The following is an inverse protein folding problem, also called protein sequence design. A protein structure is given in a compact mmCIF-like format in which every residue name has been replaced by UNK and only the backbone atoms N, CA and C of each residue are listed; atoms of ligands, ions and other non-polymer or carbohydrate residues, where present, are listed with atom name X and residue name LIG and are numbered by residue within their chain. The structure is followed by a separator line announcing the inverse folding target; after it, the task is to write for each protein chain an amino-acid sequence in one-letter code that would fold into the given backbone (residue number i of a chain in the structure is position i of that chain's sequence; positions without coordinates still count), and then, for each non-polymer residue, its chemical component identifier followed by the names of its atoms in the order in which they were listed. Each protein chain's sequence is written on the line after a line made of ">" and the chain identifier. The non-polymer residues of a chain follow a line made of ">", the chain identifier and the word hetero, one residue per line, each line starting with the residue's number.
data_IF_023642779693
#
_entry.id   IF_023642779693
#
_cell.length_a   1.000
_cell.length_b   1.000
_cell.length_c   1.000
_cell.angle_alpha   90.00
_cell.angle_beta   90.00
_cell.angle_gamma   90.00
#
_symmetry.space_group_name_H-M   'P 1'
#
loop_
_entity.id
_entity.type
_entity.pdbx_description
1 polymer ?
#
# COMPACT_ATOMS: atom_id res chain seq x y z
N UNK A 1 23.36 1.11 -34.55
CA UNK A 1 23.52 1.24 -33.23
C UNK A 1 22.96 2.44 -32.67
N UNK A 2 22.25 2.41 -30.78
CA UNK A 2 21.68 3.48 -30.45
C UNK A 2 22.69 4.07 -30.10
N UNK A 3 22.03 5.19 -29.68
CA UNK A 3 22.57 6.73 -29.42
C UNK A 3 23.52 6.86 -28.15
N UNK A 4 24.83 6.69 -28.05
CA UNK A 4 25.53 6.78 -26.52
C UNK A 4 24.88 7.88 -25.76
N UNK A 5 24.31 8.84 -26.01
CA UNK A 5 23.40 9.88 -25.33
C UNK A 5 21.84 9.24 -24.59
N UNK A 6 21.06 8.76 -25.83
CA UNK A 6 20.25 7.85 -25.43
C UNK A 6 20.09 6.61 -24.48
N UNK A 7 21.60 6.22 -24.73
CA UNK A 7 22.20 4.77 -24.06
C UNK A 7 22.49 5.60 -21.96
N UNK A 8 22.73 6.58 -22.34
CA UNK A 8 22.97 7.02 -20.95
C UNK A 8 21.71 7.50 -19.98
N UNK A 9 21.10 8.34 -20.88
CA UNK A 9 19.56 8.57 -20.60
C UNK A 9 18.92 7.70 -19.91
N UNK A 10 18.45 6.81 -20.62
CA UNK A 10 18.04 5.68 -20.31
C UNK A 10 18.69 4.99 -19.08
N UNK A 11 19.53 5.08 -18.97
CA UNK A 11 20.11 4.39 -17.38
C UNK A 11 20.20 5.35 -16.65
N UNK A 12 20.26 6.33 -16.68
CA UNK A 12 20.24 6.95 -15.34
C UNK A 12 18.43 7.34 -14.97
N UNK A 13 17.65 7.45 -16.18
CA UNK A 13 16.15 7.18 -15.83
C UNK A 13 15.83 5.89 -14.43
N UNK A 14 16.14 5.01 -15.41
CA UNK A 14 16.47 3.51 -14.93
C UNK A 14 16.67 3.59 -13.26
N UNK A 15 17.90 4.26 -13.18
CA UNK A 15 18.69 4.30 -11.57
C UNK A 15 17.88 4.99 -10.31
N UNK A 16 16.92 6.53 -11.53
CA UNK A 16 16.18 7.25 -10.34
C UNK A 16 14.98 6.32 -10.25
N UNK A 17 14.51 5.37 -11.24
CA UNK A 17 13.02 4.92 -10.97
C UNK A 17 13.55 3.62 -9.78
N UNK A 18 14.35 3.01 -10.00
CA UNK A 18 14.57 2.01 -9.28
C UNK A 18 15.26 2.41 -7.81
N UNK A 19 15.88 3.39 -7.53
CA UNK A 19 15.78 4.35 -6.44
C UNK A 19 14.49 4.19 -5.52
N UNK A 20 13.55 5.06 -6.55
CA UNK A 20 12.53 5.82 -6.06
C UNK A 20 11.68 4.37 -5.41
N UNK A 21 11.67 2.96 -6.34
CA UNK A 21 10.85 1.51 -6.25
C UNK A 21 11.45 1.00 -5.31
N UNK A 22 12.60 1.31 -5.29
CA UNK A 22 13.04 -0.49 -4.28
C UNK A 22 13.61 0.32 -2.96
N UNK A 23 14.07 1.32 -2.99
CA UNK A 23 13.98 1.92 -1.38
C UNK A 23 12.69 2.53 -0.76
N UNK A 24 11.56 1.63 -0.85
CA UNK A 24 10.46 1.72 -0.97
C UNK A 24 9.83 3.27 -0.13
N UNK A 25 10.38 4.19 -1.04
CA UNK A 25 9.95 5.75 -0.77
C UNK A 25 8.49 5.87 -1.48
N UNK A 26 8.62 4.98 -3.03
CA UNK A 26 7.50 5.14 -3.66
C UNK A 26 5.99 4.45 -3.08
N UNK A 27 6.08 3.71 -2.10
CA UNK A 27 4.86 2.86 -1.12
C UNK A 27 4.46 3.87 -0.07
N UNK A 28 5.71 4.54 0.05
CA UNK A 28 5.59 5.62 1.54
C UNK A 28 4.71 6.93 1.16
N UNK A 29 4.83 7.43 -0.28
CA UNK A 29 4.01 8.24 -0.92
C UNK A 29 2.70 7.85 -1.00
N UNK A 30 2.45 6.23 -1.45
CA UNK A 30 1.53 5.97 -1.54
C UNK A 30 0.75 5.88 -0.19
N UNK A 31 1.18 5.69 0.61
CA UNK A 31 0.40 5.41 2.13
C UNK A 31 -0.26 6.79 2.36
N UNK A 32 0.85 8.16 2.07
CA UNK A 32 0.45 9.47 2.25
C UNK A 32 -1.11 9.65 1.26
N UNK A 33 -0.47 9.40 0.26
CA UNK A 33 -2.06 9.44 -0.99
C UNK A 33 -2.86 9.42 -0.64
N UNK A 34 -3.24 7.86 0.17
CA UNK A 34 -4.24 7.41 0.45
C UNK A 34 -5.00 7.86 1.89
N UNK A 35 -3.91 8.48 2.60
CA UNK A 35 -4.21 9.46 3.43
C UNK A 35 -4.91 10.75 3.47
N UNK A 36 -4.04 11.21 2.09
CA UNK A 36 -4.82 12.61 1.65
C UNK A 36 -6.24 12.74 0.84
N UNK A 37 -6.25 11.09 0.18
CA UNK A 37 -7.73 10.92 -0.37
C UNK A 37 -8.81 10.58 1.25
N UNK A 38 -8.70 10.20 2.19
CA UNK A 38 -9.31 10.45 3.44
C UNK A 38 -9.21 11.58 4.10
N UNK A 39 -8.96 12.57 3.86
CA UNK A 39 -9.03 14.23 4.04
C UNK A 39 -9.42 14.98 3.14
N UNK A 40 -9.25 14.61 1.82
CA UNK A 40 -10.38 15.25 0.68
C UNK A 40 -11.60 15.14 1.17
N UNK A 41 -11.75 13.30 1.47
CA UNK A 41 -13.46 12.95 1.57
C UNK A 41 -13.97 13.67 2.92
N UNK A 42 -13.31 13.91 3.92
CA UNK A 42 -13.65 14.41 5.23
C UNK A 42 -13.80 16.18 4.82
N UNK A 43 -13.59 16.20 4.18
CA UNK A 43 -12.99 17.92 3.67
C UNK A 43 -12.29 18.94 5.01
N UNK A 44 -11.32 17.83 5.16
CA UNK A 44 -10.31 18.54 6.35
C UNK A 44 -9.36 18.75 5.95
N UNK A 45 -8.74 19.72 5.97
CA UNK A 45 -7.23 20.16 5.96
C UNK A 45 -6.31 19.11 6.83
N UNK A 46 -5.06 18.52 5.86
CA UNK A 46 -4.32 17.96 5.96
C UNK A 46 -3.46 18.02 6.74
N UNK A 47 -3.69 17.23 8.25
CA UNK A 47 -2.57 17.01 9.31
C UNK A 47 -1.28 16.53 8.74
N UNK A 48 -0.32 17.47 8.84
CA UNK A 48 1.31 16.92 8.80
C UNK A 48 1.89 15.95 9.44
N UNK A 49 1.68 15.84 10.55
CA UNK A 49 2.15 15.26 11.58
C UNK A 49 1.80 13.37 11.09
N UNK A 50 0.28 13.31 10.84
CA UNK A 50 -0.39 12.06 10.62
C UNK A 50 0.54 11.89 9.06
N UNK A 51 0.62 13.23 8.27
CA UNK A 51 1.07 12.45 6.83
C UNK A 51 2.36 11.75 6.96
N UNK A 52 3.38 12.72 7.52
CA UNK A 52 4.62 12.52 8.20
C UNK A 52 4.93 10.68 8.77
N UNK A 53 4.33 10.42 9.75
CA UNK A 53 3.76 9.51 10.30
C UNK A 53 3.74 8.05 9.28
N UNK A 54 2.47 8.61 8.76
CA UNK A 54 2.29 7.74 7.39
C UNK A 54 3.60 7.03 6.75
N UNK A 55 4.04 8.38 6.28
CA UNK A 55 5.50 8.32 5.54
C UNK A 55 6.69 7.58 5.85
N UNK A 56 6.88 7.68 6.82
CA UNK A 56 8.27 7.08 8.00
C UNK A 56 7.77 5.94 8.45
N UNK A 57 6.47 5.21 9.36
CA UNK A 57 6.39 4.39 9.53
C UNK A 57 6.70 3.15 8.16
N UNK A 58 5.41 3.48 6.92
CA UNK A 58 5.45 2.62 5.98
C UNK A 58 6.53 2.72 5.09
N UNK A 59 7.80 3.65 5.57
CA UNK A 59 9.43 3.39 4.46
C UNK A 59 10.14 2.60 5.92
N UNK A 60 9.72 2.68 7.30
CA UNK A 60 10.77 1.96 8.14
C UNK A 60 10.35 0.43 8.30
N UNK A 61 8.82 0.37 8.34
CA UNK A 61 8.25 -1.50 8.22
C UNK A 61 8.51 -1.87 6.77
N UNK A 62 8.81 -1.06 5.44
CA UNK A 62 8.89 -1.97 4.26
C UNK A 62 10.37 -2.60 4.71
N UNK A 63 11.46 -1.62 4.91
CA UNK A 63 12.58 -1.90 4.64
C UNK A 63 13.06 -2.97 5.82
N UNK A 64 12.56 -2.45 6.97
CA UNK A 64 12.88 -3.74 8.38
C UNK A 64 12.74 -4.78 7.65
N UNK A 65 11.29 -5.36 7.12
CA UNK A 65 10.50 -6.52 5.93
C UNK A 65 11.92 -6.80 5.50
N UNK A 66 12.32 -6.64 4.81
CA UNK A 66 12.99 -6.66 3.57
C UNK A 66 14.50 -6.83 3.91
N UNK A 67 14.93 -6.15 5.39
CA UNK A 67 16.49 -6.41 5.68
C UNK A 67 16.07 -7.82 7.06
N UNK A 68 15.46 -7.81 7.65
CA UNK A 68 15.00 -9.07 8.03
C UNK A 68 15.22 -10.33 7.42
N UNK A 69 14.78 -10.14 5.91
CA UNK A 69 14.85 -11.77 4.98
C UNK A 69 15.75 -11.38 3.87
N UNK A 70 17.23 -11.02 4.64
CA UNK A 70 17.62 -11.16 3.75
C UNK A 70 18.94 -12.55 3.35
N UNK A 71 18.49 -12.45 1.62
CA UNK A 71 18.91 -14.13 1.46
C UNK A 71 20.33 -14.20 1.67
N UNK A 72 20.80 -15.45 1.42
CA UNK A 72 21.96 -15.93 1.76
C UNK A 72 22.97 -15.47 0.16
N UNK A 73 22.76 -15.89 -0.81
CA UNK A 73 23.35 -15.17 -1.77
C UNK A 73 22.48 -13.60 -2.76
N UNK A 74 22.61 -13.05 -1.97
CA UNK A 74 21.39 -11.65 -2.83
C UNK A 74 21.89 -11.41 -3.84
N UNK A 75 23.20 -11.80 -4.53
CA UNK A 75 23.62 -11.40 -5.98
C UNK A 75 23.15 -12.28 -7.16
N UNK A 76 22.60 -13.22 -6.68
CA UNK A 76 22.55 -14.26 -7.70
C UNK A 76 20.79 -14.23 -7.50
N UNK A 77 20.19 -13.33 -6.74
CA UNK A 77 18.75 -13.65 -7.13
C UNK A 77 17.81 -13.24 -8.37
N UNK A 78 16.82 -13.76 -8.90
CA UNK A 78 15.86 -13.56 -9.70
C UNK A 78 15.72 -12.45 -9.70
N UNK A 79 15.32 -11.93 -8.77
CA UNK A 79 14.55 -10.42 -8.46
C UNK A 79 16.04 -9.39 -8.41
N UNK A 80 15.74 -8.34 -9.26
CA UNK A 80 16.27 -6.84 -9.94
C UNK A 80 16.15 -6.36 -8.50
N UNK A 81 14.56 -6.01 -7.68
CA UNK A 81 14.53 -5.72 -6.78
C UNK A 81 15.38 -6.03 -5.22
N UNK A 82 16.30 -7.15 -5.26
CA UNK A 82 16.50 -7.71 -3.98
C UNK A 82 18.22 -7.42 -4.51
N UNK A 83 18.81 -7.53 -5.62
CA UNK A 83 19.91 -7.63 -6.17
C UNK A 83 19.99 -5.98 -5.87
N UNK A 84 19.35 -5.01 -6.03
CA UNK A 84 19.35 -3.90 -5.88
C UNK A 84 19.54 -2.96 -4.23
N UNK A 85 18.76 -3.58 -3.67
CA UNK A 85 18.30 -3.35 -2.30
C UNK A 85 19.57 -3.66 -0.99
N UNK A 86 20.19 -5.04 -1.47
CA UNK A 86 21.61 -5.66 -0.41
C UNK A 86 22.86 -5.05 -1.55
N UNK A 87 22.96 -4.53 -2.87
CA UNK A 87 23.91 -3.72 -3.39
C UNK A 87 24.02 -2.62 -2.67
N UNK A 88 23.30 -1.63 -2.01
CA UNK A 88 22.93 -0.83 -1.25
C UNK A 88 22.52 -0.98 0.30
N UNK A 89 22.56 -1.87 0.58
CA UNK A 89 22.33 -2.20 2.17
C UNK A 89 22.99 -1.28 3.31
N UNK A 90 23.72 -0.38 3.14
CA UNK A 90 24.07 0.54 3.93
C UNK A 90 23.27 1.84 4.05
N UNK A 91 22.83 2.29 2.73
CA UNK A 91 21.44 3.17 2.35
C UNK A 91 20.68 2.95 3.33
N UNK A 92 19.84 1.34 2.66
CA UNK A 92 18.97 1.30 2.95
C UNK A 92 18.28 0.75 5.01
N UNK A 93 19.77 0.80 5.62
CA UNK A 93 19.73 0.63 6.88
C UNK A 93 19.69 2.33 7.33
N UNK A 94 20.21 2.74 7.09
CA UNK A 94 20.40 4.67 6.77
C UNK A 94 19.02 5.02 7.11
N UNK A 95 18.45 4.91 5.40
CA UNK A 95 17.06 5.20 5.33
C UNK A 95 16.14 4.31 6.38
N UNK A 96 16.40 3.39 6.85
CA UNK A 96 15.42 2.74 8.20
C UNK A 96 15.60 3.49 9.19
N UNK A 97 16.85 3.79 10.23
CA UNK A 97 16.99 4.63 11.03
C UNK A 97 16.61 5.76 10.97
N UNK A 98 16.77 6.92 10.10
CA UNK A 98 16.18 8.28 9.81
C UNK A 98 14.74 7.92 10.05
N UNK A 99 14.38 7.16 9.06
CA UNK A 99 13.03 6.67 8.91
C UNK A 99 12.07 6.81 10.81
N UNK A 100 12.27 5.54 11.37
CA UNK A 100 12.13 5.45 12.33
C UNK A 100 12.91 6.45 13.67
N UNK A 101 13.83 7.31 13.78
CA UNK A 101 13.95 8.48 14.52
C UNK A 101 12.94 9.25 13.66
N UNK A 102 12.41 9.80 12.70
CA UNK A 102 11.50 10.79 12.45
C UNK A 102 10.04 10.45 12.62
N UNK A 103 10.05 9.10 12.77
CA UNK A 103 8.26 8.45 13.52
C UNK A 103 8.79 8.63 15.00
N UNK A 104 9.38 8.61 15.52
CA UNK A 104 9.46 8.91 16.88
C UNK A 104 8.91 10.38 17.01
N UNK A 105 9.59 10.94 16.78
CA UNK A 105 9.85 12.75 16.63
C UNK A 105 8.53 12.54 16.41
N UNK A 106 7.59 12.55 15.32
CA UNK A 106 6.68 13.05 14.83
C UNK A 106 5.32 12.30 15.67
N UNK A 107 5.23 11.18 15.99
CA UNK A 107 4.70 10.65 16.89
C UNK A 107 4.33 11.66 18.45
N UNK A 108 5.23 12.37 19.09
CA UNK A 108 5.09 13.29 19.79
C UNK A 108 4.04 14.37 20.07
N UNK A 109 3.73 14.35 18.66
CA UNK A 109 2.59 15.85 18.34
C UNK A 109 1.44 15.13 17.65
N UNK A 110 1.28 13.33 18.20
CA UNK A 110 0.06 12.99 18.01
C UNK A 110 -0.57 13.62 19.21
N UNK A 111 -1.83 12.95 19.05
CA UNK A 111 -3.06 12.74 20.11
C UNK A 111 -3.19 11.04 20.66
N UNK A 112 -3.05 11.19 22.36
CA UNK A 112 -3.17 9.85 22.90
C UNK A 112 -3.82 8.78 22.22
N UNK A 113 -5.21 8.94 21.88
CA UNK A 113 -5.76 8.19 20.80
C UNK A 113 -5.29 7.46 19.82
N UNK A 114 -4.80 8.24 19.20
CA UNK A 114 -3.93 8.50 17.92
C UNK A 114 -3.04 7.90 18.06
N UNK A 115 -1.97 7.43 19.11
CA UNK A 115 -0.88 6.64 19.72
C UNK A 115 -1.24 5.64 20.74
N UNK A 116 -2.27 5.03 20.45
CA UNK A 116 -2.89 3.77 21.25
C UNK A 116 -3.29 2.99 19.92
N UNK A 117 -3.54 3.47 19.15
CA UNK A 117 -4.07 2.88 17.49
C UNK A 117 -2.98 2.60 16.84
N UNK A 118 -1.96 3.65 16.95
CA UNK A 118 -0.40 3.32 16.28
C UNK A 118 0.34 2.29 16.96
N UNK A 119 0.44 2.01 17.95
CA UNK A 119 1.09 0.89 18.77
C UNK A 119 -0.01 -0.51 18.36
N UNK A 120 -0.94 -0.25 18.31
CA UNK A 120 -2.04 -1.32 18.19
C UNK A 120 -1.55 -2.15 16.49
N UNK A 121 -1.86 -1.10 15.73
CA UNK A 121 -1.23 -1.08 14.29
C UNK A 121 0.29 -2.03 14.29
N UNK A 122 1.00 -1.03 15.11
CA UNK A 122 2.51 -1.42 14.88
C UNK A 122 2.75 -2.88 15.29
N UNK A 123 2.52 -2.89 16.63
CA UNK A 123 2.57 -4.36 16.70
C UNK A 123 1.78 -5.61 15.79
N UNK A 124 0.58 -5.36 15.16
CA UNK A 124 0.34 -6.17 14.19
C UNK A 124 1.01 -6.02 13.31
N UNK A 125 1.80 -5.29 12.18
CA UNK A 125 2.31 -5.55 11.62
C UNK A 125 3.69 -6.10 12.03
N UNK A 126 4.44 -5.40 13.25
CA UNK A 126 5.94 -6.17 13.02
C UNK A 126 5.51 -7.81 13.44
N UNK A 127 4.02 -8.08 14.40
CA UNK A 127 4.30 -9.54 14.48
C UNK A 127 3.94 -10.61 13.29
N UNK A 128 3.02 -9.53 12.09
CA UNK A 128 3.17 -9.80 10.77
C UNK A 128 4.70 -10.71 10.27
N UNK A 129 5.52 -9.53 10.31
CA UNK A 129 7.24 -10.02 9.84
C UNK A 129 7.96 -11.42 11.06
N UNK A 130 7.58 -11.30 11.54
CA UNK A 130 8.34 -12.05 12.50
C UNK A 130 7.88 -13.56 12.83
N UNK A 131 8.73 -14.84 12.61
CA UNK A 131 8.69 -16.17 12.51
C UNK A 131 7.98 -16.36 14.38
N UNK A 132 6.81 -15.94 14.18
CA UNK A 132 6.33 -16.45 15.94
C UNK A 132 6.29 -17.62 16.82
N UNK A 133 5.91 -18.91 15.15
CA UNK A 133 5.76 -19.93 16.31
C UNK A 133 6.51 -20.94 15.34
N UNK A 134 7.24 -22.25 16.40
CA UNK A 134 8.06 -23.48 15.91
C UNK A 134 7.04 -24.71 15.83
N UNK A 135 6.85 -25.37 14.63
CA UNK A 135 6.11 -26.25 14.79
C UNK A 135 7.27 -27.52 13.98
N UNK A 136 7.95 -28.83 14.85
CA UNK A 136 8.78 -29.69 13.82
C UNK A 136 9.88 -29.05 13.55
N UNK A 137 10.33 -28.20 13.86
CA UNK A 137 11.91 -27.16 13.68
C UNK A 137 11.70 -26.28 12.99
N UNK A 138 10.27 -26.24 11.97
CA UNK A 138 10.25 -25.20 11.02
C UNK A 138 9.53 -24.10 11.46
N UNK A 139 10.12 -22.91 11.82
CA UNK A 139 10.06 -21.65 11.91
C UNK A 139 8.66 -20.99 11.49
N UNK A 140 7.15 -20.77 11.69
CA UNK A 140 6.49 -20.27 10.95
C UNK A 140 5.70 -18.88 11.61
N UNK A 141 5.44 -17.64 10.67
CA UNK A 141 4.82 -16.73 11.27
C UNK A 141 3.08 -16.22 10.86
N UNK A 142 2.18 -15.38 11.29
CA UNK A 142 1.22 -15.35 10.75
C UNK A 142 1.23 -15.18 9.42
N UNK A 143 2.29 -14.81 8.55
CA UNK A 143 2.42 -14.86 6.84
C UNK A 143 2.50 -15.88 6.44
N UNK A 144 1.97 -17.00 6.61
CA UNK A 144 1.90 -18.53 6.80
C UNK A 144 0.47 -18.85 6.55
N UNK A 145 -0.06 -18.46 7.13
CA UNK A 145 -1.67 -18.56 7.13
C UNK A 145 -2.61 -18.16 5.88
N UNK A 146 -2.93 -19.25 5.44
CA UNK A 146 -3.90 -19.15 4.06
C UNK A 146 -4.94 -17.69 4.63
N UNK A 147 -4.80 -16.67 3.24
CA UNK A 147 -6.15 -15.67 3.38
C UNK A 147 -5.66 -14.50 4.72
N UNK A 148 -4.75 -14.53 5.98
CA UNK A 148 -4.57 -13.79 6.38
C UNK A 148 -3.48 -13.19 6.66
N UNK A 149 -2.71 -13.00 5.35
CA UNK A 149 -1.72 -12.09 4.58
C UNK A 149 -2.24 -10.70 4.35
N UNK A 150 -3.75 -11.00 3.18
CA UNK A 150 -4.18 -10.25 2.37
C UNK A 150 -5.33 -9.11 3.60
N UNK A 151 -5.48 -10.07 4.42
CA UNK A 151 -6.38 -9.41 5.45
C UNK A 151 -5.71 -8.44 6.32
N UNK A 152 -4.78 -9.18 6.88
CA UNK A 152 -3.78 -8.27 7.94
C UNK A 152 -3.35 -6.73 7.33
N UNK A 153 -2.95 -7.00 5.51
CA UNK A 153 -2.35 -6.20 4.78
C UNK A 153 -3.35 -4.82 4.35
N UNK A 154 -4.86 -5.55 4.29
CA UNK A 154 -5.54 -4.27 3.73
C UNK A 154 -6.33 -4.03 5.07
N UNK A 155 -6.11 -4.72 6.16
CA UNK A 155 -6.61 -3.89 7.49
C UNK A 155 -5.77 -3.11 7.93
N UNK A 156 -4.09 -2.89 7.85
CA UNK A 156 -3.71 -2.13 8.44
C UNK A 156 -3.79 -1.06 7.82
N UNK A 157 -3.46 -1.17 6.70
CA UNK A 157 -3.85 -0.08 5.69
C UNK A 157 -5.10 0.69 5.34
N UNK A 158 -6.14 0.17 6.03
CA UNK A 158 -7.29 0.44 5.80
C UNK A 158 -7.38 1.35 7.34
N UNK A 159 -6.94 0.90 8.27
CA UNK A 159 -7.01 1.58 9.81
C UNK A 159 -5.59 2.83 9.69
N UNK A 160 -4.61 2.99 8.62
CA UNK A 160 -3.50 3.80 9.02
C UNK A 160 -3.99 4.87 8.44
N UNK A 161 -4.44 4.45 7.19
CA UNK A 161 -5.08 5.55 5.68
C UNK A 161 -6.21 6.14 6.30
N UNK A 162 -7.32 5.56 7.06
CA UNK A 162 -8.65 6.07 7.35
C UNK A 162 -8.79 6.50 8.62
N UNK A 163 -8.92 5.44 9.68
CA UNK A 163 -8.72 5.66 11.22
C UNK A 163 -7.92 6.51 11.81
N UNK A 164 -6.82 6.48 11.25
CA UNK A 164 -5.83 7.40 12.10
C UNK A 164 -6.28 9.12 11.61
N UNK A 165 -6.24 8.90 10.35
CA UNK A 165 -6.66 10.70 10.36
C UNK A 165 -7.76 11.20 10.90
N UNK A 166 -8.82 10.16 11.46
CA UNK A 166 -10.06 10.36 11.58
C UNK A 166 -9.86 10.87 13.43
N UNK A 167 -9.28 9.90 14.09
CA UNK A 167 -8.96 9.61 14.76
C UNK A 167 -8.52 11.19 15.56
N UNK A 168 -7.48 11.18 14.64
CA UNK A 168 -6.57 12.72 14.90
C UNK A 168 -7.12 13.96 15.17
N UNK A 169 -8.26 13.88 14.10
CA UNK A 169 -9.03 15.27 13.46
C UNK A 169 -9.98 15.42 14.67
N UNK A 170 -10.25 14.38 15.07
CA UNK A 170 -11.98 14.06 16.44
C UNK A 170 -11.06 14.64 17.47
N UNK A 171 -9.98 14.27 17.69
CA UNK A 171 -8.95 14.49 19.12
C UNK A 171 -8.96 15.93 19.24
N UNK A 172 -8.79 16.45 17.68
CA UNK A 172 -8.21 18.48 17.99
C UNK A 172 -10.20 18.54 17.37
N UNK A 173 -11.35 17.76 17.95
CA UNK A 173 -12.25 18.92 17.43
C UNK A 173 -12.57 19.34 16.34
N UNK A 174 -11.86 19.10 15.08
CA UNK A 174 -12.30 19.61 14.18
C UNK A 174 -13.08 18.73 13.01
N UNK A 175 -14.00 17.74 13.53
CA UNK A 175 -14.72 17.21 13.36
C UNK A 175 -15.68 16.26 14.20
N UNK A 176 -16.73 15.98 13.59
CA UNK A 176 -17.66 14.80 14.51
C UNK A 176 -17.79 14.16 12.69
N UNK A 177 -17.31 12.40 12.84
CA UNK A 177 -18.41 11.73 12.17
C UNK A 177 -18.91 10.37 12.67
N UNK A 178 -20.02 9.64 11.98
CA UNK A 178 -20.76 8.67 12.78
C UNK A 178 -19.70 7.37 12.65
N UNK A 179 -20.23 6.74 13.32
CA UNK A 179 -19.21 5.38 13.88
C UNK A 179 -19.76 4.37 12.31
N UNK A 180 -20.93 4.54 11.92
CA UNK A 180 -21.32 4.15 10.27
C UNK A 180 -20.71 4.74 9.19
N UNK A 181 -20.42 5.33 8.84
CA UNK A 181 -19.48 6.31 8.09
C UNK A 181 -18.10 6.13 8.32
N UNK A 182 -17.62 6.24 9.38
CA UNK A 182 -15.84 5.74 9.39
C UNK A 182 -16.13 4.02 8.78
N UNK A 183 -16.72 3.03 9.53
CA UNK A 183 -17.12 2.04 9.15
C UNK A 183 -16.92 1.67 7.90
N UNK A 184 -17.79 2.49 7.06
CA UNK A 184 -17.88 2.29 5.33
C UNK A 184 -16.44 3.39 4.61
N UNK A 185 -16.25 3.96 5.17
CA UNK A 185 -14.47 4.50 4.68
C UNK A 185 -13.71 3.46 4.53
N UNK A 186 -13.33 3.07 6.11
CA UNK A 186 -12.85 1.71 6.49
C UNK A 186 -12.81 0.41 5.58
N UNK A 187 -13.85 0.41 5.86
CA UNK A 187 -14.41 -1.11 4.21
C UNK A 187 -14.21 -0.45 3.16
N UNK A 188 -14.65 0.83 2.54
CA UNK A 188 -14.17 1.14 0.94
C UNK A 188 -12.51 1.08 0.73
N UNK A 189 -12.30 1.04 1.63
CA UNK A 189 -10.31 1.37 1.51
C UNK A 189 -10.20 -0.19 1.98
N UNK A 190 -10.44 -0.96 3.11
CA UNK A 190 -9.83 -2.39 2.74
C UNK A 190 -10.15 -2.97 1.75
N UNK A 191 -11.46 -2.85 0.60
CA UNK A 191 -11.74 -3.39 -0.29
C UNK A 191 -10.45 -3.08 -1.76
N UNK A 192 -10.86 -2.29 -1.59
CA UNK A 192 -9.60 -1.47 -2.57
C UNK A 192 -7.94 -2.05 -2.22
N UNK A 193 -7.44 -1.64 -1.34
CA UNK A 193 -6.31 -2.30 -1.01
C UNK A 193 -6.01 -3.76 -1.14
N UNK A 194 -7.48 -4.75 -0.57
CA UNK A 194 -7.01 -6.05 -1.03
C UNK A 194 -7.21 -6.64 -2.31
N UNK A 195 -7.73 -5.60 -3.14
CA UNK A 195 -7.72 -5.85 -4.37
C UNK A 195 -6.33 -5.66 -5.11
N UNK A 196 -6.10 -4.28 -4.99
CA UNK A 196 -4.87 -4.41 -5.56
C UNK A 196 -3.19 -4.93 -5.18
N UNK A 197 -3.59 -5.36 -3.75
CA UNK A 197 -2.48 -6.41 -2.93
C UNK A 197 -2.76 -7.95 -3.74
N UNK A 198 -3.66 -8.41 -4.02
CA UNK A 198 -3.49 -10.25 -4.87
C UNK A 198 -2.68 -10.38 -6.13
N UNK A 199 -3.04 -9.10 -6.96
CA UNK A 199 -1.94 -9.41 -8.05
C UNK A 199 -0.21 -9.50 -7.59
N UNK A 200 -0.04 -9.02 -6.67
CA UNK A 200 1.56 -9.55 -6.19
C UNK A 200 1.20 -10.84 -5.60
N UNK A 201 0.71 -11.50 -5.11
CA UNK A 201 0.44 -13.05 -5.17
C UNK A 201 0.35 -13.88 -6.21
N UNK A 202 -0.67 -13.07 -6.96
CA UNK A 202 -0.96 -13.87 -8.59
C UNK A 202 0.72 -13.91 -8.84
N UNK A 203 1.59 -12.96 -9.26
CA UNK A 203 2.65 -13.19 -9.46
C UNK A 203 3.63 -13.68 -9.07
N UNK A 204 4.03 -14.11 -7.37
CA UNK A 204 4.53 -15.07 -7.12
C UNK A 204 4.27 -16.38 -6.71
N UNK A 205 2.87 -16.48 -7.22
CA UNK A 205 2.45 -18.16 -7.36
C UNK A 205 3.04 -19.43 -7.22
N UNK A 206 4.12 -19.14 -8.56
CA UNK A 206 5.08 -20.79 -8.41
C UNK A 206 5.78 -20.59 -7.07
N UNK A 207 6.58 -19.50 -7.01
CA UNK A 207 7.44 -19.71 -5.64
C UNK A 207 6.55 -19.82 -4.38
N UNK A 208 5.05 -19.06 -4.38
CA UNK A 208 4.48 -19.10 -3.28
C UNK A 208 4.19 -20.82 -2.85
N UNK A 209 3.81 -21.98 -4.02
CA UNK A 209 3.28 -23.02 -3.86
C UNK A 209 5.02 -23.75 -3.29
N UNK A 210 5.47 -23.27 -4.09
CA UNK A 210 6.93 -24.02 -3.38
C UNK A 210 7.71 -23.83 -2.25
N UNK A 211 6.85 -22.44 -1.25
CA UNK A 211 7.07 -22.64 -0.17
C UNK A 211 5.95 -22.96 0.89
N UNK A 212 5.01 -23.47 0.51
CA UNK A 212 3.63 -24.10 0.69
C UNK A 212 2.95 -23.05 1.64
N UNK A 213 2.92 -22.06 0.65
CA UNK A 213 2.22 -20.58 1.52
C UNK A 213 0.87 -21.04 0.93
N UNK A 214 -0.30 -20.63 1.10
CA UNK A 214 -1.46 -21.06 1.06
C UNK A 214 -2.49 -19.36 0.31
N UNK A 215 -2.04 -18.94 -0.37
CA UNK A 215 -1.98 -17.34 -0.95
C UNK A 215 -3.76 -17.97 -1.84
N UNK A 216 -4.41 -16.49 -1.80
CA UNK A 216 -5.54 -16.57 -2.07
C UNK A 216 -5.32 -17.19 -4.17
N UNK A 217 -4.22 -17.06 -4.57
CA UNK A 217 -4.20 -17.90 -5.86
C UNK A 217 -3.36 -18.90 -6.28
N UNK A 218 -2.78 -19.51 -4.69
CA UNK A 218 -2.52 -20.87 -4.66
C UNK A 218 -3.40 -21.58 -4.53
N UNK A 219 -4.65 -21.15 -3.55
CA UNK A 219 -5.93 -22.00 -3.23
C UNK A 219 -6.96 -22.32 -4.23
N UNK A 220 -7.36 -20.85 -5.00
CA UNK A 220 -8.09 -20.27 -6.18
C UNK A 220 -7.57 -20.63 -7.63
N UNK A 221 -6.23 -21.00 -7.67
CA UNK A 221 -5.56 -20.63 -8.90
C UNK A 221 -5.76 -19.49 -9.36
N UNK A 222 -5.08 -18.78 -10.73
CA UNK A 222 -4.86 -17.65 -11.00
C UNK A 222 -6.03 -16.99 -12.21
N UNK A 223 -6.55 -17.65 -12.24
CA UNK A 223 -8.08 -16.77 -13.25
C UNK A 223 -9.13 -16.67 -11.70
N UNK A 224 -9.26 -17.31 -10.95
CA UNK A 224 -9.82 -17.13 -10.23
C UNK A 224 -9.91 -16.25 -9.36
N UNK A 225 -8.10 -16.25 -8.88
CA UNK A 225 -7.72 -14.81 -7.91
C UNK A 225 -8.22 -13.43 -8.84
N UNK A 226 -8.14 -13.20 -10.00
CA UNK A 226 -8.71 -12.07 -10.79
C UNK A 226 -9.88 -11.90 -10.56
N UNK A 227 -11.13 -12.60 -10.81
CA UNK A 227 -12.43 -13.28 -10.62
C UNK A 227 -12.80 -12.09 -9.15
N UNK A 228 -11.79 -12.81 -8.08
CA UNK A 228 -11.57 -12.30 -6.79
C UNK A 228 -11.38 -11.09 -6.52
N UNK A 229 -10.28 -10.16 -7.23
CA UNK A 229 -10.11 -8.99 -7.32
C UNK A 229 -10.93 -8.06 -8.02
N UNK A 230 -12.09 -8.62 -9.19
CA UNK A 230 -13.01 -7.66 -9.53
C UNK A 230 -14.28 -8.03 -8.30
N UNK A 231 -14.48 -8.89 -8.03
CA UNK A 231 -15.65 -9.02 -6.72
C UNK A 231 -15.32 -8.16 -6.02
N UNK A 232 -14.21 -7.64 -5.45
CA UNK A 232 -13.86 -6.51 -3.99
C UNK A 232 -13.94 -4.88 -4.69
N UNK A 233 -13.65 -4.67 -6.30
CA UNK A 233 -13.75 -3.68 -6.64
C UNK A 233 -14.87 -3.47 -6.69
N UNK A 234 -15.85 -4.46 -7.85
CA UNK A 234 -17.39 -4.13 -7.64
C UNK A 234 -17.90 -4.18 -5.89
N UNK A 235 -17.60 -4.67 -5.50
CA UNK A 235 -18.24 -4.60 -4.03
C UNK A 235 -17.88 -3.32 -3.61
N UNK A 236 -16.49 -2.29 -3.90
CA UNK A 236 -16.24 -1.18 -3.31
C UNK A 236 -16.83 -0.25 -3.91
N UNK A 237 -17.38 -0.41 -5.29
CA UNK A 237 -18.16 1.04 -6.40
C UNK A 237 -19.60 0.89 -5.75
N UNK A 238 -20.28 -0.31 -5.99
CA UNK A 238 -21.68 -0.64 -5.00
C UNK A 238 -21.45 0.14 -3.62
N UNK A 239 -20.85 0.16 -2.64
CA UNK A 239 -20.82 0.78 -1.69
C UNK A 239 -20.76 1.61 -2.21
N UNK A 240 -19.66 2.78 -3.11
CA UNK A 240 -20.08 4.25 -3.15
C UNK A 240 -21.25 4.43 -3.53
N UNK A 241 -21.78 3.73 -4.75
CA UNK A 241 -22.97 3.89 -5.49
C UNK A 241 -24.10 4.03 -4.17
N UNK A 242 -24.34 2.85 -3.31
CA UNK A 242 -25.18 3.00 -2.41
C UNK A 242 -25.47 3.95 -1.58
N UNK A 243 -24.14 4.64 -1.16
CA UNK A 243 -24.24 5.59 0.21
C UNK A 243 -24.00 7.18 -0.76
N UNK A 244 -23.99 7.23 -1.65
CA UNK A 244 -23.59 8.57 -2.44
C UNK A 244 -25.08 9.48 -3.15
N UNK A 245 -25.36 10.00 -2.47
CA UNK A 245 -26.69 10.50 -2.66
C UNK A 245 -26.95 11.62 -3.32
N UNK A 246 -25.56 12.24 -4.04
CA UNK A 246 -25.46 12.95 -5.11
C UNK A 246 -24.28 12.80 -5.95
N UNK A 247 -23.44 12.15 -7.02
CA UNK A 247 -22.78 12.42 -7.40
C UNK A 247 -21.45 13.28 -7.71
N UNK A 248 -20.76 13.58 -6.86
CA UNK A 248 -19.85 14.89 -7.26
C UNK A 248 -18.92 14.45 -7.66
N UNK A 249 -17.52 15.71 -7.65
CA UNK A 249 -16.11 15.54 -8.60
C UNK A 249 -15.64 14.28 -7.64
N UNK A 250 -15.47 14.06 -6.05
CA UNK A 250 -14.74 13.06 -5.78
C UNK A 250 -15.56 11.64 -6.37
N UNK A 251 -16.63 11.39 -6.29
CA UNK A 251 -17.39 10.37 -6.93
C UNK A 251 -17.05 9.85 -7.81
N UNK A 252 -16.97 10.77 -8.95
CA UNK A 252 -16.51 10.60 -10.69
C UNK A 252 -14.89 10.20 -10.58
N UNK A 253 -14.40 10.84 -9.74
CA UNK A 253 -12.86 10.61 -9.53
C UNK A 253 -12.54 9.17 -8.91
N UNK A 254 -13.06 8.90 -8.00
CA UNK A 254 -12.89 7.62 -7.26
C UNK A 254 -13.28 6.10 -8.18
N UNK A 255 -14.68 6.54 -8.89
CA UNK A 255 -15.45 5.31 -9.91
C UNK A 255 -14.28 5.01 -11.06
N UNK A 256 -13.67 6.60 -11.56
CA UNK A 256 -12.45 6.22 -12.53
C UNK A 256 -11.61 5.47 -12.89
N UNK A 257 -11.16 6.17 -11.12
CA UNK A 257 -9.75 5.09 -10.44
C UNK A 257 -10.00 3.75 -10.39
N UNK A 258 -11.48 2.81 -9.63
CA UNK A 258 -11.58 1.87 -9.55
C UNK A 258 -11.62 1.07 -10.80
N UNK A 259 -12.57 1.73 -12.06
CA UNK A 259 -12.67 1.14 -13.02
C UNK A 259 -10.67 0.54 -13.94
N UNK A 260 -10.23 1.42 -13.94
CA UNK A 260 -8.71 1.77 -14.13
C UNK A 260 -8.12 0.52 -13.42
N UNK A 261 -8.06 0.32 -12.11
CA UNK A 261 -7.40 -0.55 -11.32
C UNK A 261 -8.17 -2.04 -11.81
N UNK A 262 -9.18 -2.22 -11.92
CA UNK A 262 -9.88 -3.66 -12.29
C UNK A 262 -9.20 -3.64 -14.10
N UNK A 263 -8.86 -2.67 -14.44
CA UNK A 263 -8.41 -2.93 -15.81
C UNK A 263 -6.94 -3.19 -15.94
N UNK A 264 -5.73 -2.33 -15.27
CA UNK A 264 -4.62 -2.97 -14.61
C UNK A 264 -4.55 -3.76 -14.33
N UNK A 265 -5.60 -4.72 -13.00
CA UNK A 265 -5.35 -6.00 -12.54
C UNK A 265 -5.67 -7.07 -13.53
N UNK A 266 -6.29 -6.46 -14.57
CA UNK A 266 -6.59 -7.63 -15.69
C UNK A 266 -5.40 -8.07 -16.64
N UNK A 267 -4.55 -7.06 -16.90
CA UNK A 267 -3.69 -6.92 -17.18
C UNK A 267 -2.44 -7.44 -17.13
N UNK A 268 -2.11 -7.55 -15.51
CA UNK A 268 -1.20 -8.25 -14.89
C UNK A 268 -1.05 -9.53 -15.17
N UNK A 269 -0.06 -10.20 -14.54
CA UNK A 269 0.42 -11.44 -15.51
C UNK A 269 1.99 -11.95 -14.75
N UNK A 270 1.81 -12.86 -14.71
CA UNK A 270 3.23 -13.70 -14.04
C UNK A 270 4.15 -13.55 -14.43
N UNK A 271 4.69 -12.91 -16.04
CA UNK A 271 5.33 -13.02 -16.69
C UNK A 271 5.42 -10.81 -17.01
N UNK A 272 4.84 -10.47 -16.19
CA UNK A 272 5.64 -8.63 -16.33
C UNK A 272 6.49 -8.64 -15.00
N UNK A 273 7.14 -7.98 -15.62
CA UNK A 273 8.28 -7.45 -14.62
C UNK A 273 8.09 -6.70 -13.38
N UNK A 274 8.63 -6.40 -12.45
CA UNK A 274 8.59 -6.32 -10.94
C UNK A 274 8.05 -4.28 -11.29
N UNK A 275 8.72 -3.66 -11.99
CA UNK A 275 8.09 -2.60 -12.38
C UNK A 275 6.79 -2.28 -12.66
N UNK A 276 5.82 -3.44 -13.41
CA UNK A 276 4.42 -2.80 -13.51
C UNK A 276 3.71 -3.68 -12.10
N UNK A 277 4.47 -4.13 -10.64
CA UNK A 277 3.35 -4.03 -9.52
C UNK A 277 3.70 -2.39 -8.99
N UNK A 278 5.23 -2.54 -8.67
CA UNK A 278 5.84 -1.46 -7.83
C UNK A 278 5.35 -0.27 -8.55
N UNK A 279 5.26 0.38 -9.79
CA UNK A 279 5.11 1.41 -10.24
C UNK A 279 3.50 1.38 -10.64
N UNK A 280 3.05 0.53 -11.66
CA UNK A 280 1.53 0.59 -11.98
C UNK A 280 0.84 0.54 -11.07
N UNK A 281 0.77 -0.81 -10.36
CA UNK A 281 -0.76 -1.63 -9.51
C UNK A 281 0.06 -0.89 -8.14
N UNK A 282 0.97 -0.86 -7.41
CA UNK A 282 1.22 0.55 -5.99
C UNK A 282 0.61 2.10 -6.70
N UNK A 283 1.20 2.30 -7.80
CA UNK A 283 0.68 3.72 -8.38
C UNK A 283 -0.78 4.22 -8.27
N UNK A 284 -1.92 3.20 -8.47
CA UNK A 284 -3.06 3.08 -8.39
C UNK A 284 -3.45 4.11 -7.21
N UNK A 285 -2.88 3.61 -6.03
CA UNK A 285 -2.95 4.42 -4.38
C UNK A 285 -2.48 5.71 -5.20
N UNK A 286 -1.98 6.62 -5.32
CA UNK A 286 -1.03 7.64 -5.79
C UNK A 286 -2.11 8.38 -6.71
N UNK A 287 -2.40 7.77 -7.90
CA UNK A 287 -3.26 7.59 -9.30
C UNK A 287 -4.90 8.16 -8.08
N UNK A 288 -5.75 7.38 -7.70
CA UNK A 288 -6.87 8.08 -6.65
C UNK A 288 -7.25 9.04 -6.32
N UNK A 289 -5.60 9.89 -5.86
CA UNK A 289 -5.80 10.90 -5.43
C UNK A 289 -5.70 12.10 -5.97
N UNK A 290 -4.39 11.95 -7.58
CA UNK A 290 -4.75 12.63 -8.69
C UNK A 290 -5.77 12.55 -9.65
N UNK A 291 -6.64 11.45 -9.43
CA UNK A 291 -8.41 11.64 -9.93
C UNK A 291 -9.08 12.38 -9.15
N UNK A 292 -9.37 12.54 -8.12
CA UNK A 292 -9.70 13.27 -7.14
C UNK A 292 -9.53 14.22 -7.12
N UNK A 293 -8.67 14.75 -7.25
CA UNK A 293 -8.35 16.46 -7.64
C UNK A 293 -8.36 16.98 -9.18
N UNK A 294 -7.99 16.31 -10.09
CA UNK A 294 -8.79 16.50 -11.69
C UNK A 294 -9.90 16.63 -11.56
N UNK A 295 -10.59 15.66 -11.11
CA UNK A 295 -12.26 15.91 -11.23
C UNK A 295 -12.74 17.05 -10.82
N UNK A 296 -12.24 17.60 -9.33
CA UNK A 296 -12.60 18.83 -8.47
C UNK A 296 -12.37 19.78 -9.59
N UNK A 297 -10.72 19.73 -10.15
CA UNK A 297 -10.82 21.07 -11.01
C UNK A 297 -11.62 21.08 -12.07
N UNK A 298 -12.14 19.61 -12.73
CA UNK A 298 -12.81 19.64 -14.19
C UNK A 298 -14.33 20.48 -13.29
N UNK A 299 -14.85 20.03 -12.67
CA UNK A 299 -16.19 20.56 -11.62
C UNK A 299 -15.70 21.65 -11.35
N UNK A 300 -14.54 22.24 -11.26
CA UNK A 300 -15.06 24.14 -10.75
C UNK A 300 -14.90 24.71 -11.98
N UNK A 301 -14.52 24.15 -13.50
CA UNK A 301 -14.77 25.01 -14.65
C UNK A 301 -16.09 25.04 -15.15
N UNK A 302 -16.57 24.10 -14.84
CA UNK A 302 -18.29 23.51 -15.67
C UNK A 302 -19.37 24.39 -14.93
N UNK A 303 -19.10 24.87 -13.22
CA UNK A 303 -20.28 25.38 -12.50
C UNK A 303 -19.56 26.82 -11.88
#
# INVERSE_FOLDING_TARGET
>A
MPDPKSVFINRTIRQSIDFLLFSNIFIALCAVAQALVTYKLLHIKPDQHVLGVLFCSTLALYNFSMLLSKPANAKKSPFRRVRWIFGHYRMMVTLTIIAIISLLSLGLFLSVPSLILLFFLAVIAVAYNLPLFTMNEKKFGFRNIPGLKLFLIALIWSLSCVLLPIVETAAMNLITISAADTILLVGKRFLFIAAITVPFDIRDLFQDRNYNLKTIPVILGERKAYLFCQLLLLAYITLLFLFTKVPDANFWGLTVTILLSGFLIFKSSIKKNEYYYFLYIDGIMILQFIMILLFNWLFALIV
#
